data_IF_299621083385
#
_entry.id   IF_299621083385
#
_cell.length_a   1.000
_cell.length_b   1.000
_cell.length_c   1.000
_cell.angle_alpha   90.00
_cell.angle_beta   90.00
_cell.angle_gamma   90.00
#
_symmetry.space_group_name_H-M   'P 1'
#
loop_
_entity.id
_entity.type
_entity.pdbx_description
1 polymer ?
#
# COMPACT_ATOMS: atom_id res chain seq x y z
N UNK A 1 -20.29 -7.32 0.18
CA UNK A 1 -20.79 -7.88 -0.71
C UNK A 1 -21.50 -6.71 -1.96
N UNK A 2 -20.61 -6.62 -2.80
CA UNK A 2 -21.14 -5.43 -3.64
C UNK A 2 -22.77 -5.01 -3.86
N UNK A 3 -23.04 -3.90 -3.82
CA UNK A 3 -24.36 -3.20 -3.59
C UNK A 3 -25.37 -3.49 -5.18
N UNK A 4 -26.39 -3.97 -5.12
CA UNK A 4 -26.58 -4.38 -6.19
C UNK A 4 -26.67 -3.78 -7.63
N UNK A 5 -26.37 -2.61 -7.84
CA UNK A 5 -26.53 -1.47 -8.73
C UNK A 5 -25.53 -0.48 -8.44
N UNK A 6 -24.39 -0.82 -7.52
CA UNK A 6 -23.32 -0.16 -7.26
C UNK A 6 -22.05 -0.79 -9.33
N UNK A 7 -21.64 -0.37 -10.04
CA UNK A 7 -20.34 -0.54 -10.79
C UNK A 7 -19.10 -1.39 -10.18
N UNK A 8 -18.99 -2.52 -10.94
CA UNK A 8 -17.72 -3.61 -9.95
C UNK A 8 -16.68 -2.49 -10.07
N UNK A 9 -16.20 -1.55 -10.38
CA UNK A 9 -14.75 -0.76 -10.47
C UNK A 9 -15.04 0.50 -10.02
N UNK A 10 -16.40 0.79 -9.63
CA UNK A 10 -16.84 1.71 -8.64
C UNK A 10 -16.19 0.98 -7.09
N UNK A 11 -17.33 -0.46 -7.42
CA UNK A 11 -17.23 -0.47 -6.12
C UNK A 11 -15.36 -1.17 -5.66
N UNK A 12 -15.11 -1.80 -6.31
CA UNK A 12 -13.43 -1.85 -6.48
C UNK A 12 -12.91 -1.00 -5.49
N UNK A 13 -12.98 0.21 -6.42
CA UNK A 13 -12.24 1.65 -6.42
C UNK A 13 -12.08 2.31 -4.97
N UNK A 14 -13.70 2.18 -4.78
CA UNK A 14 -13.91 2.68 -2.96
C UNK A 14 -13.05 1.58 -1.78
N UNK A 15 -13.46 0.60 -2.39
CA UNK A 15 -13.06 -0.14 -1.08
C UNK A 15 -11.32 -0.46 -1.05
N UNK A 16 -10.70 -0.26 -2.16
CA UNK A 16 -9.55 -0.14 -1.95
C UNK A 16 -9.14 1.19 -1.13
N UNK A 17 -9.73 2.31 -1.94
CA UNK A 17 -8.89 3.49 -0.55
C UNK A 17 -9.94 3.24 0.28
N UNK A 18 -10.57 2.97 1.27
CA UNK A 18 -10.87 3.04 2.12
C UNK A 18 -9.78 1.67 3.18
N UNK A 19 -9.70 0.78 2.31
CA UNK A 19 -8.57 -0.29 3.06
C UNK A 19 -6.94 0.42 3.28
N UNK A 20 -7.02 1.49 2.47
CA UNK A 20 -5.33 2.05 1.98
C UNK A 20 -4.74 2.66 3.28
N UNK A 21 -6.51 3.35 3.57
CA UNK A 21 -6.93 4.64 4.77
C UNK A 21 -6.75 4.27 6.23
N UNK A 22 -7.52 2.53 6.31
CA UNK A 22 -7.34 2.14 7.44
C UNK A 22 -6.02 1.20 7.73
N UNK A 23 -5.20 1.13 6.46
CA UNK A 23 -4.07 0.58 6.70
C UNK A 23 -2.82 1.69 6.93
N UNK A 24 -3.15 2.81 6.31
CA UNK A 24 -2.43 4.38 7.07
C UNK A 24 -2.58 4.41 8.36
N UNK A 25 -3.20 4.67 8.93
CA UNK A 25 -4.23 5.23 10.42
C UNK A 25 -3.39 3.57 11.19
N UNK A 26 -3.24 2.69 11.44
CA UNK A 26 -3.00 1.06 11.36
C UNK A 26 -1.10 1.65 11.80
N UNK A 27 -0.72 1.85 10.82
CA UNK A 27 0.28 1.74 10.63
C UNK A 27 1.18 2.96 11.37
N UNK A 28 0.36 3.85 11.25
CA UNK A 28 0.42 5.15 12.34
C UNK A 28 0.94 5.18 13.85
N UNK A 29 -0.44 4.22 14.10
CA UNK A 29 -0.38 3.68 15.73
C UNK A 29 0.85 2.31 15.83
N UNK A 30 1.41 2.10 14.84
CA UNK A 30 2.88 1.09 15.07
C UNK A 30 4.19 2.04 14.70
N UNK A 31 3.99 2.67 13.82
CA UNK A 31 5.62 3.40 13.27
C UNK A 31 6.62 3.67 14.83
N UNK A 32 6.16 4.06 15.89
CA UNK A 32 7.39 4.30 16.69
C UNK A 32 8.14 2.80 16.99
N UNK A 33 7.45 1.79 16.76
CA UNK A 33 7.70 0.55 17.62
C UNK A 33 8.63 0.25 16.18
N UNK A 34 8.48 0.39 14.95
CA UNK A 34 8.97 -0.62 13.82
C UNK A 34 9.70 0.41 13.28
N UNK A 35 11.02 0.19 13.87
CA UNK A 35 12.09 0.89 13.94
C UNK A 35 13.39 -0.10 12.42
N UNK A 36 14.66 0.90 12.30
CA UNK A 36 15.03 0.24 11.22
C UNK A 36 16.36 -0.82 12.29
N UNK A 37 16.24 -0.42 13.30
CA UNK A 37 16.73 -1.45 14.46
C UNK A 37 16.22 -2.71 14.86
N UNK A 38 14.52 -2.67 15.15
CA UNK A 38 13.51 -3.27 16.06
C UNK A 38 12.98 -3.95 14.19
N UNK A 39 13.05 -3.83 13.26
CA UNK A 39 12.55 -4.14 11.92
C UNK A 39 13.61 -4.39 10.50
N UNK A 40 14.84 -4.84 10.68
CA UNK A 40 16.25 -4.37 10.23
C UNK A 40 15.49 -4.88 8.34
N UNK A 41 14.78 -6.14 8.26
CA UNK A 41 13.81 -6.34 7.22
C UNK A 41 12.32 -6.39 7.03
N UNK A 42 12.02 -6.29 5.83
CA UNK A 42 10.80 -6.19 5.99
C UNK A 42 10.24 -7.63 5.51
N UNK A 43 9.63 -8.27 7.02
CA UNK A 43 9.39 -9.85 7.60
C UNK A 43 7.93 -10.18 7.62
N UNK A 44 7.88 -11.02 7.57
CA UNK A 44 6.37 -11.92 7.86
C UNK A 44 6.39 -13.13 8.81
N UNK A 45 7.39 -12.94 9.72
CA UNK A 45 8.06 -13.92 10.64
C UNK A 45 8.90 -14.60 10.01
N UNK A 46 9.64 -15.84 10.02
CA UNK A 46 11.00 -15.89 9.74
C UNK A 46 11.40 -16.76 8.52
N UNK A 47 10.51 -17.01 8.13
CA UNK A 47 10.42 -17.75 6.96
C UNK A 47 10.02 -16.82 5.25
N UNK A 48 9.63 -15.72 5.81
CA UNK A 48 8.58 -14.98 4.82
C UNK A 48 9.34 -13.56 4.70
N UNK A 49 10.16 -13.43 3.56
CA UNK A 49 10.96 -12.05 3.57
C UNK A 49 10.08 -11.19 2.35
N UNK A 50 9.72 -10.06 2.39
CA UNK A 50 9.56 -9.23 1.32
C UNK A 50 10.90 -8.39 0.63
N UNK A 51 11.17 -8.10 -0.42
CA UNK A 51 11.95 -7.31 -1.27
C UNK A 51 11.55 -6.28 -2.13
N UNK A 52 12.12 -5.10 -2.43
CA UNK A 52 11.75 -4.42 -3.37
C UNK A 52 12.26 -4.44 -4.49
N UNK A 53 11.45 -3.94 -5.59
CA UNK A 53 12.34 -4.18 -7.07
C UNK A 53 13.06 -2.52 -7.14
N UNK A 54 14.25 -1.91 -7.18
CA UNK A 54 14.64 -0.79 -7.38
C UNK A 54 14.74 -0.34 -8.94
N UNK A 55 14.82 1.05 -9.05
CA UNK A 55 14.98 1.53 -10.68
C UNK A 55 15.93 0.78 -11.30
N UNK A 56 16.96 -0.05 -11.28
CA UNK A 56 17.56 -0.98 -11.71
C UNK A 56 17.02 -2.21 -12.07
N UNK A 57 16.03 -2.83 -11.64
CA UNK A 57 15.40 -4.06 -11.71
C UNK A 57 15.55 -5.14 -10.70
N UNK A 58 16.67 -4.59 -10.03
CA UNK A 58 16.94 -5.54 -8.76
C UNK A 58 16.47 -5.60 -7.76
N UNK A 59 15.97 -6.97 -7.12
CA UNK A 59 15.21 -7.24 -5.87
C UNK A 59 16.30 -6.70 -4.89
N UNK A 60 16.08 -6.37 -4.00
CA UNK A 60 16.44 -5.35 -2.76
C UNK A 60 15.70 -5.69 -1.38
N UNK A 61 16.69 -6.02 0.02
CA UNK A 61 16.04 -5.97 0.89
C UNK A 61 15.54 -4.50 1.63
N UNK A 62 14.72 -4.33 2.13
CA UNK A 62 14.76 -2.88 2.78
C UNK A 62 14.08 -3.31 4.11
N UNK A 63 14.54 -2.47 5.37
CA UNK A 63 13.94 -2.37 6.51
C UNK A 63 12.56 -1.90 6.79
N UNK A 64 12.01 -2.42 7.15
CA UNK A 64 10.24 -2.79 7.08
C UNK A 64 9.58 -1.51 7.08
N UNK A 65 10.17 -0.24 7.59
CA UNK A 65 9.55 1.26 7.89
C UNK A 65 9.55 1.12 6.35
N UNK A 66 11.11 1.48 6.22
CA UNK A 66 11.31 2.18 4.83
C UNK A 66 10.56 1.25 3.46
N UNK A 67 10.36 0.30 3.85
CA UNK A 67 9.63 -0.89 2.79
C UNK A 67 7.52 -0.31 2.48
N UNK A 68 7.43 -0.17 4.14
CA UNK A 68 6.00 0.13 3.79
C UNK A 68 6.45 1.68 3.44
N UNK A 69 6.88 2.66 4.08
CA UNK A 69 6.93 4.04 3.04
C UNK A 69 6.70 4.25 1.58
N UNK A 70 7.69 3.13 1.44
CA UNK A 70 8.17 2.94 -0.75
C UNK A 70 6.75 2.52 -0.73
N UNK A 71 6.22 1.65 -0.08
CA UNK A 71 4.29 0.92 -0.62
C UNK A 71 3.83 1.82 -0.14
N UNK A 72 3.06 2.50 0.78
CA UNK A 72 2.29 3.94 1.00
C UNK A 72 2.78 4.74 0.08
N UNK A 73 4.00 5.09 -0.31
CA UNK A 73 3.54 6.39 -1.44
C UNK A 73 3.58 5.66 -2.84
N UNK A 74 4.03 4.63 -2.99
CA UNK A 74 3.72 4.07 -4.30
C UNK A 74 1.69 4.01 -4.64
N UNK A 75 1.34 3.78 -3.76
CA UNK A 75 -0.15 2.91 -3.64
C UNK A 75 -0.82 4.51 -3.64
N UNK A 76 -0.24 5.72 -3.22
CA UNK A 76 -0.74 6.92 -3.23
C UNK A 76 -0.68 7.30 -4.20
N UNK A 77 0.26 7.69 -4.80
CA UNK A 77 0.95 7.68 -6.41
C UNK A 77 -0.42 6.84 -7.25
N UNK A 78 -0.85 6.37 -7.24
CA UNK A 78 -1.93 5.12 -8.04
C UNK A 78 -3.14 5.82 -7.72
N UNK A 79 -3.79 6.26 -6.35
CA UNK A 79 -4.65 6.94 -6.40
C UNK A 79 -5.26 8.98 -6.38
N UNK A 80 -3.92 9.13 -6.70
CA UNK A 80 -3.99 10.30 -6.94
C UNK A 80 -3.82 10.53 -8.33
N UNK A 81 -3.68 9.52 -9.31
CA UNK A 81 -3.43 8.95 -10.72
C UNK A 81 -5.30 8.94 -11.31
N UNK A 82 -5.49 9.84 -11.76
CA UNK A 82 -6.67 10.22 -12.56
C UNK A 82 -7.20 9.36 -13.71
N UNK A 83 -5.86 8.82 -14.29
CA UNK A 83 -6.01 7.80 -15.20
C UNK A 83 -6.24 6.18 -14.75
N UNK A 84 -5.80 5.96 -13.74
CA UNK A 84 -6.46 4.79 -12.93
C UNK A 84 -6.71 4.93 -11.97
N UNK A 85 -7.61 6.07 -11.16
CA UNK A 85 -8.66 6.20 -10.30
C UNK A 85 -9.63 7.72 -10.65
N UNK A 86 -10.13 7.44 -11.73
CA UNK A 86 -10.81 8.67 -12.46
C UNK A 86 -12.62 9.18 -11.26
N UNK A 87 -11.98 10.29 -11.11
CA UNK A 87 -12.68 11.50 -10.15
C UNK A 87 -13.55 12.04 -10.53
N UNK A 88 -13.89 12.29 -12.41
CA UNK A 88 -14.63 12.60 -12.91
C UNK A 88 -16.48 11.47 -13.06
N UNK A 89 -17.69 11.99 -13.17
CA UNK A 89 -18.62 11.24 -13.28
C UNK A 89 -18.61 10.98 -15.03
N UNK A 90 -18.60 9.73 -15.05
CA UNK A 90 -18.88 9.53 -16.51
C UNK A 90 -17.70 9.32 -17.35
N UNK A 91 -16.59 9.07 -16.74
CA UNK A 91 -15.14 8.52 -17.54
C UNK A 91 -14.74 7.34 -18.05
#
# INVERSE_FOLDING_TARGET
MQPKYADIMEWVAVNIFDFYQNLNQFYGVLAECCTQQSCPAMAAGPALNYTWVNQDRKSVQLPAPTYIDYVMTWVQNLLDDDSVFPTKAGA
#
